data_IF_363734312238
#
_entry.id   IF_363734312238
#
_cell.length_a   1.000
_cell.length_b   1.000
_cell.length_c   1.000
_cell.angle_alpha   90.00
_cell.angle_beta   90.00
_cell.angle_gamma   90.00
#
_symmetry.space_group_name_H-M   'P 1'
#
loop_
_entity.id
_entity.type
_entity.pdbx_description
1 polymer ?
#
# COMPACT_ATOMS: atom_id res chain seq x y z
N UNK A 1 -16.56 42.29 -14.46
CA UNK A 1 -15.43 42.76 -13.40
C UNK A 1 -14.84 41.53 -12.54
N UNK A 2 -14.41 40.61 -12.91
CA UNK A 2 -13.29 39.49 -12.32
C UNK A 2 -12.01 38.83 -13.15
N UNK A 3 -11.72 40.66 -12.72
CA UNK A 3 -9.76 39.60 -13.54
C UNK A 3 -8.97 40.03 -12.29
N UNK A 4 -8.98 40.70 -11.26
CA UNK A 4 -7.82 41.58 -10.51
C UNK A 4 -7.39 40.39 -9.31
N UNK A 5 -8.49 39.48 -9.13
CA UNK A 5 -7.58 38.16 -8.24
C UNK A 5 -6.71 37.05 -7.90
N UNK A 6 -6.83 37.01 -9.68
CA UNK A 6 -5.66 35.89 -9.61
C UNK A 6 -4.44 36.09 -10.06
N UNK A 7 -4.04 36.98 -9.86
CA UNK A 7 -2.68 38.12 -9.81
C UNK A 7 -1.90 37.65 -8.20
N UNK A 8 -2.61 38.37 -7.54
CA UNK A 8 -2.66 38.13 -6.08
C UNK A 8 -2.38 36.98 -5.62
N UNK A 9 -2.71 35.68 -6.13
CA UNK A 9 -2.99 34.04 -5.61
C UNK A 9 -1.50 33.54 -6.02
N UNK A 10 -1.11 34.11 -6.91
CA UNK A 10 0.09 33.52 -7.76
C UNK A 10 1.38 33.92 -6.97
N UNK A 11 1.14 35.26 -6.33
CA UNK A 11 2.11 36.05 -5.87
C UNK A 11 2.49 35.64 -4.36
N UNK A 12 1.21 35.58 -3.81
CA UNK A 12 1.30 34.59 -2.44
C UNK A 12 1.86 33.29 -2.15
N UNK A 13 1.36 32.61 -3.38
CA UNK A 13 2.04 31.18 -3.32
C UNK A 13 3.34 30.90 -3.71
N UNK A 14 4.13 31.95 -4.78
CA UNK A 14 5.39 32.09 -5.11
C UNK A 14 6.31 32.43 -4.01
N UNK A 15 5.94 33.62 -2.84
CA UNK A 15 6.08 34.21 -1.44
C UNK A 15 6.33 32.95 -0.48
N UNK A 16 5.46 32.42 -0.54
CA UNK A 16 5.69 31.24 1.01
C UNK A 16 6.51 30.14 0.21
N UNK A 17 6.91 29.88 -1.42
CA UNK A 17 7.69 28.27 -1.44
C UNK A 17 9.10 29.51 -0.99
N UNK A 18 9.30 30.67 -1.49
CA UNK A 18 10.62 31.19 -1.48
C UNK A 18 11.00 31.34 0.11
N UNK A 19 10.34 31.50 1.20
CA UNK A 19 10.56 31.57 2.38
C UNK A 19 10.83 30.02 3.24
N UNK A 20 10.14 29.10 2.85
CA UNK A 20 10.32 27.71 2.98
C UNK A 20 12.11 27.09 2.56
N UNK A 21 12.16 27.47 1.38
CA UNK A 21 13.74 27.49 0.68
C UNK A 21 14.80 28.05 2.02
N UNK A 22 14.95 29.12 2.50
CA UNK A 22 15.48 29.55 3.27
C UNK A 22 16.01 29.83 4.82
N UNK A 23 14.74 28.20 5.51
CA UNK A 23 15.14 28.41 6.71
C UNK A 23 15.91 27.24 7.02
N UNK A 24 16.58 26.72 5.72
CA UNK A 24 17.30 25.31 6.05
C UNK A 24 18.95 26.06 5.95
N UNK A 25 19.43 26.60 6.55
CA UNK A 25 21.08 26.63 6.27
C UNK A 25 21.10 28.09 6.89
N UNK A 26 21.81 28.08 8.59
CA UNK A 26 23.21 28.33 8.45
C UNK A 26 23.53 27.87 9.78
N UNK A 27 24.21 26.48 10.01
CA UNK A 27 24.97 26.14 11.05
C UNK A 27 26.38 26.43 10.68
N UNK A 28 27.05 27.29 11.73
CA UNK A 28 28.75 27.78 11.21
C UNK A 28 29.76 26.96 11.18
N UNK A 29 29.18 25.64 10.73
CA UNK A 29 30.58 24.63 10.76
C UNK A 29 30.36 24.27 9.69
N UNK A 30 30.03 24.65 8.69
CA UNK A 30 30.10 23.90 6.86
C UNK A 30 31.86 23.94 6.96
N UNK A 31 32.51 22.95 6.69
CA UNK A 31 33.87 23.16 5.78
C UNK A 31 33.56 22.77 4.44
N UNK A 32 33.81 23.92 3.91
CA UNK A 32 33.21 24.14 2.27
C UNK A 32 34.57 23.27 1.43
N UNK A 33 35.00 21.85 2.03
CA UNK A 33 35.86 21.27 0.91
C UNK A 33 35.35 21.02 -0.12
N UNK A 34 35.40 21.15 -1.29
CA UNK A 34 34.49 20.64 -1.97
C UNK A 34 34.85 19.01 -2.09
N UNK A 35 35.80 18.61 -2.01
CA UNK A 35 36.09 16.77 -2.35
C UNK A 35 35.23 16.24 -0.93
N UNK A 36 34.52 17.06 -0.02
CA UNK A 36 33.94 16.53 1.41
C UNK A 36 32.97 16.51 1.51
N UNK A 37 31.81 17.26 0.56
CA UNK A 37 30.91 17.83 0.39
C UNK A 37 29.39 16.36 0.04
N UNK A 38 29.41 15.44 1.07
CA UNK A 38 28.32 14.61 0.91
C UNK A 38 26.76 15.29 0.23
N UNK A 39 26.87 15.01 -1.39
CA UNK A 39 25.91 15.47 -1.67
C UNK A 39 24.71 14.89 -1.79
N UNK A 40 24.75 13.83 -0.87
CA UNK A 40 23.20 13.27 -0.70
C UNK A 40 22.44 13.81 -0.13
N UNK A 41 21.47 14.55 -0.84
CA UNK A 41 20.00 15.16 -0.46
C UNK A 41 19.15 14.59 0.10
N UNK A 42 18.93 14.04 1.51
CA UNK A 42 17.94 13.42 1.78
C UNK A 42 16.49 14.12 1.39
N UNK A 43 15.94 13.82 0.47
CA UNK A 43 14.58 14.85 -0.25
C UNK A 43 13.70 13.50 0.17
N UNK A 44 12.28 14.53 0.67
CA UNK A 44 11.64 14.01 0.68
C UNK A 44 11.03 12.63 2.24
N UNK A 45 11.81 13.55 3.50
CA UNK A 45 12.10 12.52 4.46
C UNK A 45 10.29 12.71 5.21
N UNK A 46 10.07 11.94 5.16
CA UNK A 46 8.78 12.06 6.04
C UNK A 46 7.36 12.25 5.39
N UNK A 47 7.85 12.25 3.61
CA UNK A 47 6.82 12.42 2.31
C UNK A 47 5.85 11.59 2.14
N UNK A 48 4.43 11.82 1.89
CA UNK A 48 3.18 10.44 1.91
C UNK A 48 3.15 10.78 0.38
N UNK A 49 2.99 9.73 -0.07
CA UNK A 49 2.23 9.76 -1.62
C UNK A 49 1.65 8.83 -1.78
N UNK A 50 0.08 9.03 -1.90
CA UNK A 50 -1.10 8.90 -2.23
C UNK A 50 -1.16 7.92 -3.42
N UNK A 51 -1.13 6.19 -3.07
CA UNK A 51 -1.15 5.64 -4.51
C UNK A 51 -2.33 5.28 -4.41
N UNK A 52 -3.64 4.56 -4.04
CA UNK A 52 -4.90 4.12 -4.56
C UNK A 52 -5.86 4.94 -3.96
N UNK A 53 -7.19 5.84 -4.71
CA UNK A 53 -8.31 5.67 -4.38
C UNK A 53 -9.15 4.75 -3.49
N UNK A 54 -10.11 4.74 -2.47
CA UNK A 54 -10.82 4.05 -2.16
C UNK A 54 -11.25 3.25 -3.24
N UNK A 55 -11.28 1.25 -3.03
CA UNK A 55 -11.71 0.30 -4.17
C UNK A 55 -12.64 -0.39 -3.47
N UNK A 56 -13.38 -1.24 -3.94
CA UNK A 56 -14.11 -2.16 -3.48
C UNK A 56 -14.01 -3.33 -4.28
N UNK A 57 -13.52 -4.42 -3.18
CA UNK A 57 -13.48 -6.03 -3.86
C UNK A 57 -15.11 -7.06 -3.16
N UNK A 58 -15.49 -7.49 -3.58
CA UNK A 58 -16.46 -8.21 -4.08
C UNK A 58 -16.27 -9.64 -3.18
N UNK A 59 -16.68 -10.75 -2.46
CA UNK A 59 -16.53 -11.88 -2.21
C UNK A 59 -15.54 -12.69 -3.19
N UNK A 60 -16.44 -12.35 -4.34
CA UNK A 60 -16.37 -13.16 -5.68
C UNK A 60 -14.84 -12.59 -6.51
N UNK A 61 -14.41 -11.75 -6.48
CA UNK A 61 -13.36 -10.81 -6.98
C UNK A 61 -12.02 -11.02 -6.10
N UNK A 62 -12.34 -11.41 -4.47
CA UNK A 62 -10.98 -12.04 -3.74
C UNK A 62 -10.45 -13.58 -3.88
N UNK A 63 -11.88 -14.55 -4.00
CA UNK A 63 -11.44 -15.54 -3.37
C UNK A 63 -10.47 -16.52 -3.90
N UNK A 64 -9.89 -17.21 -3.54
CA UNK A 64 -9.06 -17.67 -4.79
C UNK A 64 -10.13 -19.27 -4.31
N UNK A 65 -9.30 -20.28 -5.95
CA UNK A 65 -10.03 -21.40 -6.04
C UNK A 65 -10.40 -22.70 -5.10
N UNK A 66 -9.59 -22.45 -4.31
CA UNK A 66 -9.59 -23.34 -3.01
C UNK A 66 -10.43 -23.01 -2.33
N UNK A 67 -11.27 -21.55 -1.94
CA UNK A 67 -12.25 -20.89 -1.29
C UNK A 67 -13.07 -21.13 -1.74
N UNK A 68 -13.46 -21.07 -2.95
CA UNK A 68 -14.43 -20.66 -4.14
C UNK A 68 -14.93 -22.53 -4.10
N UNK A 69 -14.27 -23.44 -3.23
CA UNK A 69 -14.72 -25.22 -3.18
C UNK A 69 -15.75 -24.90 -2.09
N UNK A 70 -15.00 -23.94 -1.00
CA UNK A 70 -15.69 -24.17 0.67
C UNK A 70 -16.93 -23.34 0.54
N UNK A 71 -17.52 -22.69 -0.74
CA UNK A 71 -18.61 -21.86 -0.82
C UNK A 71 -19.53 -22.06 -1.69
N UNK A 72 -20.76 -22.18 -1.90
CA UNK A 72 -21.68 -22.28 -2.45
C UNK A 72 -22.66 -21.05 -2.86
N UNK A 73 -22.51 -20.82 -4.37
CA UNK A 73 -23.11 -19.54 -4.79
C UNK A 73 -24.82 -19.83 -4.83
N UNK A 74 -25.43 -18.97 -4.17
CA UNK A 74 -26.83 -18.64 -4.35
C UNK A 74 -27.62 -17.72 -4.51
N UNK A 75 -29.07 -17.19 -5.03
CA UNK A 75 -29.53 -16.07 -5.18
C UNK A 75 -29.47 -14.98 -4.44
N UNK A 76 -29.23 -15.25 -2.99
CA UNK A 76 -29.27 -14.26 -1.83
C UNK A 76 -27.47 -14.18 -1.05
N UNK A 77 -26.68 -14.86 -2.05
CA UNK A 77 -25.47 -15.01 -1.65
C UNK A 77 -24.77 -16.28 -1.46
N UNK A 78 -23.31 -16.15 -0.68
CA UNK A 78 -22.38 -17.48 -0.51
C UNK A 78 -23.09 -18.20 0.62
N UNK A 79 -22.94 -19.59 0.74
CA UNK A 79 -23.46 -20.10 1.67
C UNK A 79 -21.93 -21.10 1.79
N UNK A 80 -21.61 -21.00 3.51
CA UNK A 80 -20.25 -21.82 3.69
C UNK A 80 -20.67 -23.21 3.77
N UNK A 81 -19.88 -24.20 3.45
CA UNK A 81 -20.13 -25.82 2.76
C UNK A 81 -18.94 -26.28 3.14
N UNK A 82 -18.18 -26.58 4.04
CA UNK A 82 -16.84 -27.05 4.59
C UNK A 82 -17.18 -28.38 4.66
N UNK A 83 -16.47 -29.26 3.90
CA UNK A 83 -16.13 -31.07 3.87
C UNK A 83 -16.08 -30.98 5.02
N UNK A 84 -16.41 -32.00 5.66
CA UNK A 84 -16.21 -32.88 7.09
C UNK A 84 -15.17 -33.43 7.45
N UNK A 85 -13.88 -33.09 8.54
CA UNK A 85 -12.70 -33.33 8.37
C UNK A 85 -11.74 -32.34 7.17
N UNK A 86 -11.97 -31.66 6.98
CA UNK A 86 -11.09 -30.29 6.20
C UNK A 86 -10.59 -29.70 7.27
N UNK A 87 -9.61 -29.33 7.28
CA UNK A 87 -8.70 -27.82 7.72
C UNK A 87 -8.65 -27.05 7.05
N UNK A 88 -9.12 -25.60 7.39
CA UNK A 88 -8.97 -24.74 6.84
C UNK A 88 -8.42 -23.45 6.90
N UNK A 89 -8.20 -23.37 8.58
CA UNK A 89 -7.81 -22.32 8.90
C UNK A 89 -5.56 -22.32 8.03
N UNK A 90 -4.93 -21.62 8.28
CA UNK A 90 -3.81 -21.18 7.36
C UNK A 90 -3.83 -21.47 5.70
N UNK A 91 -4.75 -21.86 5.39
CA UNK A 91 -5.00 -22.17 3.78
C UNK A 91 -5.49 -20.90 2.95
N UNK A 92 -4.75 -20.58 1.70
CA UNK A 92 -5.31 -19.61 0.78
C UNK A 92 -6.69 -19.33 1.28
N UNK A 93 -6.99 -18.04 1.37
CA UNK A 93 -8.44 -17.52 1.18
C UNK A 93 -8.55 -16.72 -0.42
N UNK A 94 -7.24 -15.49 -0.82
CA UNK A 94 -7.43 -15.26 -2.13
C UNK A 94 -6.57 -14.01 -1.85
N UNK A 95 -6.80 -12.77 -2.58
CA UNK A 95 -5.23 -11.82 -2.36
C UNK A 95 -6.58 -10.33 -3.17
N UNK A 96 -5.93 -9.67 -2.34
CA UNK A 96 -5.97 -7.98 -3.14
C UNK A 96 -5.19 -7.35 -3.86
N UNK A 97 -4.91 -6.34 -5.12
CA UNK A 97 -3.96 -5.65 -5.97
C UNK A 97 -4.16 -4.66 -4.93
N UNK A 98 -2.76 -4.21 -4.89
CA UNK A 98 -2.40 -2.55 -4.62
C UNK A 98 -1.65 -2.16 -5.58
N UNK A 99 -2.07 -1.20 -6.44
CA UNK A 99 -1.32 -1.06 -7.70
C UNK A 99 -1.11 0.76 -7.90
N UNK A 100 -0.23 0.83 -8.33
CA UNK A 100 -0.38 2.52 -8.95
C UNK A 100 0.97 3.01 -8.53
N UNK A 101 1.96 2.24 -8.07
CA UNK A 101 3.57 2.77 -7.81
C UNK A 101 4.14 3.00 -8.82
N UNK A 102 3.97 2.71 -10.08
CA UNK A 102 4.83 3.04 -11.41
C UNK A 102 3.82 4.69 -11.50
N UNK A 103 2.89 4.92 -11.23
CA UNK A 103 2.72 6.12 -11.55
C UNK A 103 3.54 6.93 -10.89
N UNK A 104 4.30 6.70 -10.09
CA UNK A 104 4.96 8.09 -9.04
C UNK A 104 6.57 7.86 -10.28
N UNK A 105 6.79 9.33 -10.68
CA UNK A 105 8.49 8.98 -10.85
C UNK A 105 9.03 9.02 -10.31
N UNK A 106 10.10 7.61 -9.98
CA UNK A 106 10.58 7.22 -8.86
C UNK A 106 11.97 6.69 -9.59
N UNK A 107 12.00 7.19 -10.99
CA UNK A 107 13.19 6.23 -11.91
C UNK A 107 14.40 7.27 -11.71
N UNK A 108 14.74 8.15 -11.09
CA UNK A 108 16.26 8.26 -10.77
C UNK A 108 16.58 8.35 -9.25
N UNK A 109 15.52 8.40 -8.17
CA UNK A 109 15.23 7.96 -6.74
C UNK A 109 16.39 6.93 -6.23
N UNK A 110 17.28 6.80 -5.15
CA UNK A 110 17.28 5.40 -4.64
C UNK A 110 16.89 5.71 -3.11
N UNK A 111 16.63 4.31 -2.58
CA UNK A 111 15.77 4.31 -1.28
C UNK A 111 16.36 3.21 -0.57
N UNK A 112 16.53 3.32 0.88
CA UNK A 112 16.84 1.69 1.64
C UNK A 112 15.37 1.42 1.98
N UNK A 113 14.45 2.24 2.73
CA UNK A 113 13.31 1.16 2.82
C UNK A 113 12.30 2.69 2.66
N UNK A 114 11.10 1.82 2.38
CA UNK A 114 10.07 2.57 2.47
C UNK A 114 8.68 1.51 2.95
N UNK A 115 7.81 2.31 3.66
CA UNK A 115 6.49 1.89 3.85
C UNK A 115 5.43 2.41 3.21
N UNK A 116 4.36 1.32 2.65
CA UNK A 116 3.42 1.02 2.22
C UNK A 116 2.20 0.99 3.49
N UNK A 117 1.86 2.20 3.39
CA UNK A 117 0.24 2.06 5.08
C UNK A 117 -0.56 1.81 3.95
N UNK A 118 -1.69 0.70 4.07
CA UNK A 118 -2.64 0.31 3.73
C UNK A 118 -4.23 0.24 4.75
N UNK A 119 -5.20 1.35 4.68
CA UNK A 119 -6.56 1.18 5.37
C UNK A 119 -7.78 -0.12 5.12
N UNK A 120 -7.67 -1.18 5.34
CA UNK A 120 -8.84 -1.63 4.79
C UNK A 120 -10.08 -2.37 5.78
N UNK A 121 -11.09 -1.89 5.49
CA UNK A 121 -12.30 -2.29 5.59
C UNK A 121 -12.81 -3.81 5.54
N UNK A 122 -13.18 -4.95 6.60
CA UNK A 122 -13.63 -5.92 6.18
C UNK A 122 -14.95 -5.88 6.64
N UNK A 123 -15.42 -6.32 5.85
CA UNK A 123 -17.38 -7.02 5.86
C UNK A 123 -17.87 -8.27 5.84
N UNK A 124 -16.67 -9.50 5.87
CA UNK A 124 -16.64 -10.81 5.70
C UNK A 124 -16.94 -11.27 6.81
N UNK A 125 -17.31 -12.24 7.33
CA UNK A 125 -17.56 -13.03 8.69
C UNK A 125 -16.28 -13.71 9.17
N UNK A 126 -15.27 -13.77 8.23
CA UNK A 126 -13.81 -14.62 8.28
C UNK A 126 -12.82 -13.63 8.90
N UNK A 127 -11.94 -14.25 9.96
CA UNK A 127 -10.69 -13.33 10.27
C UNK A 127 -9.61 -13.89 9.09
N UNK A 128 -8.66 -13.10 8.95
CA UNK A 128 -7.88 -13.53 7.85
C UNK A 128 -6.35 -13.45 8.55
N UNK A 129 -5.41 -13.90 7.88
CA UNK A 129 -4.18 -13.79 7.67
C UNK A 129 -3.39 -12.87 6.24
N UNK A 130 -2.48 -11.79 6.52
CA UNK A 130 -1.86 -11.39 5.79
C UNK A 130 -0.45 -11.45 5.47
N UNK A 131 -0.09 -11.61 3.87
CA UNK A 131 1.35 -11.41 3.74
C UNK A 131 1.12 -10.34 2.54
N UNK A 132 2.12 -9.91 2.10
CA UNK A 132 2.26 -9.09 0.86
C UNK A 132 3.83 -9.78 -0.03
N UNK A 133 3.52 -9.52 -1.33
CA UNK A 133 4.36 -9.34 -2.18
C UNK A 133 4.48 -8.50 -3.30
N UNK A 134 5.75 -7.82 -3.92
CA UNK A 134 5.97 -6.51 -4.74
C UNK A 134 5.79 -7.50 -5.90
N UNK A 135 5.06 -6.76 -6.54
CA UNK A 135 4.42 -7.28 -8.54
C UNK A 135 4.86 -6.09 -9.41
N UNK A 136 5.27 -6.71 -10.27
CA UNK A 136 4.89 -6.08 -11.85
C UNK A 136 3.50 -5.51 -12.12
N UNK A 137 3.52 -5.42 -13.48
CA UNK A 137 2.68 -4.06 -14.00
C UNK A 137 1.71 -5.34 -14.59
N UNK A 138 2.15 -6.47 -14.76
CA UNK A 138 1.51 -7.53 -15.11
C UNK A 138 1.03 -7.97 -14.24
N UNK A 139 1.40 -7.99 -12.53
CA UNK A 139 1.37 -8.52 -11.60
C UNK A 139 1.84 -10.13 -11.50
N UNK A 140 3.30 -9.94 -11.57
CA UNK A 140 4.10 -11.52 -11.30
C UNK A 140 4.95 -10.68 -10.52
N UNK A 141 5.53 -11.88 -9.53
CA UNK A 141 6.51 -11.44 -8.45
C UNK A 141 7.84 -10.68 -9.05
N UNK A 142 8.13 -10.10 -7.86
CA UNK A 142 9.88 -9.01 -8.63
C UNK A 142 10.62 -9.37 -7.41
N UNK A 143 11.90 -10.15 -7.98
CA UNK A 143 12.81 -10.33 -7.29
C UNK A 143 13.88 -9.14 -6.95
N UNK A 144 14.26 -9.33 -5.50
CA UNK A 144 15.44 -8.58 -5.20
C UNK A 144 14.56 -7.42 -4.22
N UNK A 145 13.18 -7.38 -4.06
CA UNK A 145 12.64 -6.94 -2.92
C UNK A 145 12.07 -7.39 -2.08
N UNK A 146 12.46 -7.18 -0.84
CA UNK A 146 12.48 -7.78 0.72
C UNK A 146 11.05 -7.06 0.56
N UNK A 147 10.23 -7.85 1.09
CA UNK A 147 8.72 -6.92 1.49
C UNK A 147 8.37 -7.53 2.82
N UNK A 148 8.32 -7.38 3.88
CA UNK A 148 7.89 -7.38 5.32
C UNK A 148 6.17 -6.77 5.28
N UNK A 149 5.08 -7.91 5.73
CA UNK A 149 3.96 -7.58 6.18
C UNK A 149 3.87 -8.41 7.76
N UNK A 150 2.94 -7.64 8.15
CA UNK A 150 2.76 -8.74 9.45
C UNK A 150 1.43 -8.12 10.05
N UNK A 151 0.45 -9.10 9.94
CA UNK A 151 -1.16 -8.21 10.62
C UNK A 151 -2.33 -9.43 10.43
N UNK A 152 -3.15 -9.15 10.97
CA UNK A 152 -4.31 -10.16 11.13
C UNK A 152 -5.31 -9.13 10.54
N UNK A 153 -6.20 -9.59 9.78
CA UNK A 153 -7.66 -8.68 9.50
C UNK A 153 -8.52 -9.36 10.56
N UNK A 154 -9.23 -8.81 11.28
CA UNK A 154 -10.55 -9.09 11.97
C UNK A 154 -11.87 -9.59 11.13
N UNK A 155 -12.45 -10.50 11.45
CA UNK A 155 -13.53 -10.77 11.26
C UNK A 155 -14.20 -9.29 10.98
N UNK A 156 -15.28 -9.27 9.83
CA UNK A 156 -16.07 -8.18 9.77
C UNK A 156 -17.36 -8.21 10.73
N UNK A 157 -18.04 -6.88 10.87
CA UNK A 157 -17.58 -5.20 10.24
C UNK A 157 -16.28 -5.07 11.47
N UNK A 158 -14.73 -4.76 10.39
CA UNK A 158 -13.69 -4.22 10.75
C UNK A 158 -12.97 -3.66 10.14
N UNK A 159 -11.95 -2.79 10.87
CA UNK A 159 -10.99 -1.68 9.96
C UNK A 159 -9.64 -2.37 10.68
N UNK A 160 -8.61 -2.51 9.70
CA UNK A 160 -7.32 -2.48 9.89
C UNK A 160 -6.45 -2.02 9.26
N UNK A 161 -5.37 -1.11 9.75
CA UNK A 161 -3.81 -0.46 9.23
C UNK A 161 -3.39 -1.41 9.12
N UNK A 162 -2.67 -1.39 8.12
CA UNK A 162 -1.45 -2.27 7.87
C UNK A 162 -0.22 -1.80 7.50
N UNK A 163 0.90 -1.94 7.99
CA UNK A 163 2.48 -1.36 7.50
C UNK A 163 2.86 -2.29 6.89
N UNK A 164 3.32 -2.50 5.68
CA UNK A 164 4.30 -3.20 4.56
C UNK A 164 5.42 -2.26 4.44
N UNK A 165 6.35 -2.69 5.16
CA UNK A 165 7.56 -2.49 4.91
C UNK A 165 8.35 -2.86 3.90
N UNK A 166 9.00 -2.12 3.00
CA UNK A 166 9.88 -2.41 1.58
C UNK A 166 10.95 -2.27 1.56
N UNK A 167 12.00 -3.47 1.35
CA UNK A 167 13.22 -2.68 0.99
C UNK A 167 14.16 -3.06 -0.41
N UNK A 168 14.11 -2.88 -1.18
CA UNK A 168 14.78 -2.81 -2.60
C UNK A 168 16.54 -2.98 -2.50
N UNK A 169 16.89 -5.00 -3.13
CA UNK A 169 18.29 -4.77 -2.86
C UNK A 169 19.39 -3.68 -3.13
N UNK A 170 18.93 -2.80 -4.77
CA UNK A 170 19.66 -1.93 -5.32
C UNK A 170 19.28 -0.87 -5.24
N UNK A 171 18.06 -0.57 -4.09
CA UNK A 171 17.43 0.98 -3.54
C UNK A 171 16.66 1.09 -4.82
N UNK A 172 16.43 0.86 -6.07
CA UNK A 172 15.49 1.25 -7.03
C UNK A 172 14.06 1.10 -6.27
N UNK A 173 13.34 1.25 -6.78
CA UNK A 173 11.81 0.48 -7.00
C UNK A 173 11.77 0.58 -8.53
N UNK A 174 11.65 -0.49 -8.84
CA UNK A 174 11.55 -1.57 -9.66
C UNK A 174 9.89 -1.87 -10.04
N UNK A 175 8.97 -1.92 -8.79
CA UNK A 175 7.89 -2.66 -9.08
C UNK A 175 6.68 -2.13 -9.42
N UNK A 176 5.22 -1.99 -9.71
CA UNK A 176 4.11 -1.17 -9.80
C UNK A 176 3.17 -1.54 -8.71
N UNK A 177 3.32 -2.40 -8.20
CA UNK A 177 2.12 -2.60 -6.70
C UNK A 177 2.42 -3.99 -5.45
N UNK A 178 1.61 -4.52 -4.83
CA UNK A 178 1.66 -5.27 -3.89
C UNK A 178 0.76 -6.28 -4.46
N UNK A 179 0.46 -7.27 -4.01
CA UNK A 179 -0.48 -8.57 -3.79
C UNK A 179 -0.58 -9.02 -2.31
N UNK A 180 -1.59 -8.14 -1.90
CA UNK A 180 -1.70 -8.55 -0.79
C UNK A 180 -2.35 -10.51 -0.77
N UNK A 181 -1.72 -10.91 -0.28
CA UNK A 181 -1.74 -12.85 -0.28
C UNK A 181 -2.63 -12.66 1.23
N UNK A 182 -4.41 -13.45 1.06
CA UNK A 182 -4.84 -13.26 2.32
C UNK A 182 -5.06 -15.05 2.45
N UNK A 183 -4.52 -15.57 3.89
CA UNK A 183 -4.84 -16.11 4.55
C UNK A 183 -5.94 -16.69 5.50
N UNK A 184 -6.83 -17.86 5.56
CA UNK A 184 -8.06 -17.92 6.77
C UNK A 184 -7.24 -18.25 7.89
N UNK A 185 -7.50 -17.62 8.92
CA UNK A 185 -7.49 -17.36 10.49
C UNK A 185 -8.81 -17.88 11.17
N UNK A 186 -9.82 -17.66 10.80
CA UNK A 186 -10.78 -18.02 11.44
C UNK A 186 -12.09 -18.28 10.65
N UNK A 187 -12.64 -19.37 9.84
CA UNK A 187 -13.89 -19.03 8.98
C UNK A 187 -15.13 -19.71 9.77
N UNK A 188 -16.04 -19.26 8.77
CA UNK A 188 -17.42 -19.88 9.54
C UNK A 188 -17.60 -20.71 9.58
N UNK A 189 -18.59 -21.08 10.26
CA UNK A 189 -19.57 -22.46 10.69
C UNK A 189 -20.37 -22.60 9.06
N UNK A 190 -20.40 -24.10 9.04
CA UNK A 190 -21.03 -24.81 7.59
C UNK A 190 -22.54 -24.01 7.59
N UNK A 191 -23.30 -23.85 6.81
CA UNK A 191 -24.13 -22.83 6.74
C UNK A 191 -24.40 -21.22 6.98
N UNK A 192 -23.49 -20.63 7.26
CA UNK A 192 -23.39 -19.65 7.55
C UNK A 192 -23.61 -18.77 5.90
N UNK A 193 -24.47 -18.01 6.12
CA UNK A 193 -24.65 -16.92 4.68
C UNK A 193 -23.85 -16.19 4.73
N UNK A 194 -23.28 -15.64 3.82
CA UNK A 194 -22.54 -14.25 3.18
C UNK A 194 -22.84 -13.90 2.36
N UNK A 195 -23.66 -12.89 2.39
CA UNK A 195 -24.64 -11.48 1.48
C UNK A 195 -23.84 -11.00 0.14
N UNK A 196 -24.01 -11.11 -0.89
CA UNK A 196 -23.65 -10.84 -2.20
C UNK A 196 -22.57 -9.66 -2.01
N UNK A 197 -23.23 -8.70 -1.41
CA UNK A 197 -22.45 -7.34 -1.17
C UNK A 197 -21.54 -7.11 0.13
N UNK A 198 -21.15 -8.13 0.87
CA UNK A 198 -20.46 -8.37 1.51
C UNK A 198 -18.47 -8.65 0.89
N UNK A 199 -17.96 -7.62 1.61
CA UNK A 199 -16.56 -8.18 0.69
C UNK A 199 -15.13 -7.27 1.34
N UNK A 200 -14.68 -6.48 1.05
CA UNK A 200 -13.01 -5.86 1.37
C UNK A 200 -13.37 -4.42 1.06
N UNK A 201 -12.90 -3.55 1.74
CA UNK A 201 -12.62 -1.99 0.36
C UNK A 201 -11.61 -1.69 1.12
N UNK A 202 -10.83 -1.33 0.67
CA UNK A 202 -9.21 -0.60 0.60
C UNK A 202 -9.48 0.84 0.95
N UNK A 203 -9.63 1.76 2.00
CA UNK A 203 -10.46 2.79 1.78
C UNK A 203 -9.12 4.09 1.75
N UNK A 204 -7.98 3.74 2.06
CA UNK A 204 -7.27 4.53 1.72
C UNK A 204 -5.47 3.78 1.18
N UNK A 205 -4.88 4.45 0.56
CA UNK A 205 -3.20 3.81 0.92
C UNK A 205 -2.18 4.56 0.10
N UNK A 206 -1.00 4.84 0.92
CA UNK A 206 0.08 6.12 0.70
C UNK A 206 1.21 4.88 0.57
N UNK A 207 2.48 5.75 0.00
CA UNK A 207 3.81 5.45 0.32
C UNK A 207 4.44 6.59 1.59
N UNK A 208 5.52 5.77 2.13
CA UNK A 208 5.96 6.95 2.84
C UNK A 208 7.53 6.26 3.10
N UNK A 209 8.04 7.17 3.21
CA UNK A 209 9.91 7.55 3.07
C UNK A 209 10.41 7.52 4.55
N UNK A 210 10.74 6.72 5.47
CA UNK A 210 11.18 7.48 6.86
C UNK A 210 11.99 7.60 6.72
N UNK A 211 13.09 7.17 5.80
CA UNK A 211 14.58 7.44 5.46
C UNK A 211 14.96 8.97 4.83
N UNK A 212 13.79 9.12 3.84
CA UNK A 212 13.73 9.72 2.59
C UNK A 212 14.17 9.05 1.78
N UNK A 213 15.05 9.94 0.53
CA UNK A 213 14.96 9.07 -0.71
C UNK A 213 16.57 10.05 -1.54
N UNK A 214 17.07 9.51 -1.90
CA UNK A 214 18.85 10.16 -2.31
C UNK A 214 18.21 10.06 -3.94
N UNK A 215 18.70 11.61 -4.41
CA UNK A 215 19.01 11.71 -6.06
C UNK A 215 20.02 11.11 -6.57
N UNK A 216 20.08 10.73 -7.61
CA UNK A 216 21.36 10.07 -8.13
C UNK A 216 21.28 11.02 -9.63
N UNK A 217 22.20 11.81 -9.47
CA UNK A 217 23.13 12.56 -10.81
C UNK A 217 23.50 11.65 -11.46
N UNK A 218 23.16 11.71 -12.82
CA UNK A 218 23.44 10.68 -13.67
C UNK A 218 24.10 11.55 -14.83
#
# INVERSE_FOLDING_TARGET
MISKNRHLFSFCLAALCSVSLVSCVVDKSYDFDPDNIDWTINVLKGAKFPIMSSEEFALGDIVSNYTKGLIDETEEGYVINVPSGVTVKGREFGMIPVKGISTLDLDDIRIKTAELHVELSNNLPVALGISAEAVDTEGKHVDGVLVECSGNIAKGPSSTNLVITVTPADGIIAFDGFRLNLTIDEFPSNGTVILKDAGMRLLSSYLYFPEGVTHIDK
#
